data_IF_074244623701
#
_entry.id   IF_074244623701
#
_cell.length_a   1.000
_cell.length_b   1.000
_cell.length_c   1.000
_cell.angle_alpha   90.00
_cell.angle_beta   90.00
_cell.angle_gamma   90.00
#
_symmetry.space_group_name_H-M   'P 1'
#
loop_
_entity.id
_entity.type
_entity.pdbx_description
1 polymer ?
#
# COMPACT_ATOMS: atom_id res chain seq x y z
N UNK A 1 -4.04 7.60 -11.51
CA UNK A 1 -3.70 6.66 -10.40
C UNK A 1 -2.00 6.95 -9.96
N UNK A 2 -2.04 7.61 -8.49
CA UNK A 2 -0.94 7.86 -8.17
C UNK A 2 0.28 6.75 -8.12
N UNK A 3 -0.07 6.28 -8.22
CA UNK A 3 0.93 4.67 -7.55
C UNK A 3 1.01 3.95 -9.30
N UNK A 4 0.84 4.51 -10.74
CA UNK A 4 0.69 3.91 -11.82
C UNK A 4 2.04 3.72 -12.42
N UNK A 5 2.83 3.98 -12.21
CA UNK A 5 4.47 3.37 -12.74
C UNK A 5 5.24 2.85 -11.89
N UNK A 6 5.43 2.55 -10.31
CA UNK A 6 6.20 1.76 -9.57
C UNK A 6 5.32 1.85 -8.26
N UNK A 7 5.52 0.95 -7.60
CA UNK A 7 5.27 0.43 -6.52
C UNK A 7 6.42 -0.12 -5.25
N UNK A 8 6.09 0.09 -4.25
CA UNK A 8 7.65 -0.87 -3.31
C UNK A 8 6.62 -0.98 -1.94
N UNK A 9 7.22 -2.32 -1.03
CA UNK A 9 6.62 -2.15 0.13
C UNK A 9 7.53 -1.16 0.94
N UNK A 10 7.23 -0.76 1.82
CA UNK A 10 7.47 0.26 3.12
C UNK A 10 8.13 -0.31 4.47
N UNK A 11 7.34 -0.36 5.14
CA UNK A 11 7.32 -0.98 6.52
C UNK A 11 7.48 -2.19 6.34
N UNK A 12 7.86 -3.41 7.21
CA UNK A 12 7.16 -4.44 7.41
C UNK A 12 5.33 -4.54 7.83
N UNK A 13 4.73 -5.75 7.09
CA UNK A 13 3.50 -5.65 7.50
C UNK A 13 3.04 -5.11 8.94
N UNK A 14 1.95 -4.99 9.26
CA UNK A 14 1.55 -4.77 11.07
C UNK A 14 0.04 -5.56 11.16
N UNK A 15 0.69 -7.15 11.61
CA UNK A 15 -0.93 -7.44 12.19
C UNK A 15 -1.79 -7.06 12.99
N UNK A 16 -3.14 -6.75 12.25
CA UNK A 16 -4.37 -6.16 12.96
C UNK A 16 -5.11 -7.40 13.11
N UNK A 17 -6.39 -7.06 13.78
CA UNK A 17 -7.69 -7.86 13.54
C UNK A 17 -8.47 -8.42 12.11
N UNK A 18 -7.96 -7.23 11.50
CA UNK A 18 -8.08 -7.10 10.12
C UNK A 18 -7.61 -7.34 9.23
N UNK A 19 -6.65 -7.70 9.30
CA UNK A 19 -5.79 -7.76 8.50
C UNK A 19 -4.24 -7.96 8.82
N UNK A 20 -3.17 -8.07 7.77
CA UNK A 20 -2.02 -7.64 7.98
C UNK A 20 -1.68 -6.19 6.79
N UNK A 21 -1.55 -5.39 7.79
CA UNK A 21 -1.54 -3.56 7.51
C UNK A 21 -0.10 -3.75 6.92
N UNK A 22 0.08 -3.47 5.23
CA UNK A 22 1.36 -2.94 4.76
C UNK A 22 0.92 -1.61 4.25
N UNK A 23 2.03 -0.83 4.64
CA UNK A 23 2.30 0.72 4.23
C UNK A 23 3.20 0.77 2.89
N UNK A 24 2.84 0.71 1.82
CA UNK A 24 3.85 0.88 0.59
C UNK A 24 3.84 2.35 0.21
N UNK A 25 4.81 2.39 -0.78
CA UNK A 25 4.81 3.80 -1.62
C UNK A 25 4.82 3.20 -2.90
N UNK A 26 4.29 4.57 -3.75
CA UNK A 26 3.91 4.41 -5.07
C UNK A 26 4.49 5.65 -5.65
N UNK A 27 4.50 5.81 -6.88
CA UNK A 27 4.71 7.04 -7.78
C UNK A 27 4.38 6.62 -9.50
N UNK A 28 4.21 8.10 -10.01
CA UNK A 28 3.58 8.35 -11.29
C UNK A 28 4.59 8.48 -12.13
N UNK A 29 3.99 8.57 -13.12
CA UNK A 29 5.13 8.86 -14.12
C UNK A 29 5.80 10.47 -14.42
N UNK A 30 5.43 11.25 -13.57
CA UNK A 30 6.27 12.46 -13.19
C UNK A 30 7.05 12.75 -11.70
N UNK A 31 7.10 11.29 -11.42
CA UNK A 31 8.32 11.06 -10.16
C UNK A 31 7.57 11.31 -8.86
N UNK A 32 5.94 11.40 -8.49
CA UNK A 32 5.59 11.72 -7.42
C UNK A 32 5.20 10.54 -6.47
N UNK A 33 6.17 10.83 -5.55
CA UNK A 33 5.87 9.88 -4.22
C UNK A 33 5.35 10.15 -3.48
N UNK A 34 3.76 8.88 -3.39
CA UNK A 34 3.25 9.29 -2.27
C UNK A 34 3.30 7.96 -1.61
N UNK A 35 2.72 7.84 -0.23
CA UNK A 35 2.19 6.72 0.58
C UNK A 35 0.67 6.27 0.14
N UNK A 36 0.56 4.59 0.23
CA UNK A 36 -0.98 3.90 0.20
C UNK A 36 -0.59 2.93 1.21
N UNK A 37 -1.67 2.70 1.19
CA UNK A 37 -2.07 1.34 2.09
C UNK A 37 -2.62 0.15 1.77
N UNK A 38 -2.45 -1.08 2.37
CA UNK A 38 -2.79 -2.37 1.78
C UNK A 38 -3.40 -2.71 3.50
N UNK A 39 -4.43 -4.40 2.56
CA UNK A 39 -4.91 -4.73 3.79
C UNK A 39 -5.12 -6.11 3.29
N UNK A 40 -3.82 -7.12 3.84
CA UNK A 40 -4.00 -8.36 3.66
C UNK A 40 -5.15 -9.46 4.60
N UNK A 41 -5.06 -10.52 3.27
CA UNK A 41 -5.94 -11.47 4.58
C UNK A 41 -4.50 -12.35 5.35
N UNK A 42 -4.92 -12.35 6.69
CA UNK A 42 -4.41 -12.98 7.84
C UNK A 42 -3.68 -14.26 7.72
N UNK A 43 -4.29 -15.35 7.11
CA UNK A 43 -4.31 -16.51 6.33
C UNK A 43 -2.96 -16.58 5.47
N UNK A 44 -3.48 -16.01 4.46
CA UNK A 44 -2.39 -15.95 3.37
C UNK A 44 -2.12 -14.41 2.66
N UNK A 45 -1.41 -13.52 3.43
CA UNK A 45 -0.80 -12.30 2.70
C UNK A 45 -0.85 -12.17 1.41
N UNK A 46 -1.08 -13.38 0.33
CA UNK A 46 -0.65 -12.98 -1.33
C UNK A 46 -1.99 -12.40 -1.57
N UNK A 47 -2.94 -12.27 -0.92
CA UNK A 47 -4.41 -12.14 -1.07
C UNK A 47 -4.48 -10.30 -0.45
N UNK A 48 -4.73 -9.35 -1.09
CA UNK A 48 -5.10 -7.93 -1.15
C UNK A 48 -6.49 -8.14 -0.69
N UNK A 49 -7.13 -8.09 0.17
CA UNK A 49 -8.30 -8.33 0.59
C UNK A 49 -9.08 -6.40 1.02
N UNK A 50 -7.82 -5.33 0.62
CA UNK A 50 -8.58 -3.84 0.88
C UNK A 50 -6.84 -2.90 0.41
N UNK A 51 -7.13 -2.35 -0.32
CA UNK A 51 -6.70 -1.21 -1.05
C UNK A 51 -6.84 0.23 -0.54
N UNK A 52 -6.20 1.04 -0.52
CA UNK A 52 -6.50 2.23 -0.58
C UNK A 52 -6.65 3.26 -1.70
N UNK A 53 -7.47 3.75 -2.23
CA UNK A 53 -8.08 4.60 -3.69
C UNK A 53 -7.19 5.83 -4.09
N UNK A 54 -6.95 6.68 -2.73
CA UNK A 54 -6.15 7.91 -2.72
C UNK A 54 -5.37 7.73 -1.61
N UNK A 55 -4.02 8.79 -1.73
CA UNK A 55 -3.28 8.35 -1.14
C UNK A 55 -3.29 8.67 -0.09
N UNK A 56 -2.47 7.65 1.03
CA UNK A 56 -2.82 8.29 2.46
C UNK A 56 -1.96 9.58 2.99
N UNK A 57 -1.09 10.23 2.48
CA UNK A 57 -0.02 11.06 2.28
C UNK A 57 0.96 11.07 1.36
N UNK A 58 0.54 12.29 1.11
CA UNK A 58 1.78 12.90 -0.09
C UNK A 58 2.55 14.45 0.16
N UNK A 59 3.46 14.65 -0.47
CA UNK A 59 4.21 15.73 -0.55
C UNK A 59 3.60 17.01 0.11
#
# INVERSE_FOLDING_TARGET
>A
MWDSARIGAGASPIKTQDGWLEIYHGADSNNRYCLGALLLDLNNPTKVIARSEEPIMEP
#
